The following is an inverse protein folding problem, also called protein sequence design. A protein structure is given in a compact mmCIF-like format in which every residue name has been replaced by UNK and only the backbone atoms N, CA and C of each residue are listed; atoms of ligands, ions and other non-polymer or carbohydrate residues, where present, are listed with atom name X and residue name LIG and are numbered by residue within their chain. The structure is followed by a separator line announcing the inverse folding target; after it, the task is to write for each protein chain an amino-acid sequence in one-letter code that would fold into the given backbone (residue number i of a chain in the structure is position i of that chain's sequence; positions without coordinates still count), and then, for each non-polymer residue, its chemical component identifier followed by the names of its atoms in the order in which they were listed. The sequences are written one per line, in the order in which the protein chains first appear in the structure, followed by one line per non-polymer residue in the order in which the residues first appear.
data_IF_861313624819
#
_entry.id   IF_861313624819
#
_cell.length_a   1.000
_cell.length_b   1.000
_cell.length_c   1.000
_cell.angle_alpha   90.00
_cell.angle_beta   90.00
_cell.angle_gamma   90.00
#
_symmetry.space_group_name_H-M   'P 1'
#
loop_
_entity.id
_entity.type
_entity.pdbx_description
1 polymer ?
#
# COMPACT_ATOMS: atom_id res chain seq x y z
N UNK A 1 -27.64 2.58 3.60
CA UNK A 1 -28.41 1.76 2.79
C UNK A 1 -27.66 0.39 2.79
N UNK A 2 -27.71 -0.23 1.55
CA UNK A 2 -27.42 -1.21 1.59
C UNK A 2 -26.45 -1.88 2.44
N UNK A 3 -25.12 -1.02 2.24
CA UNK A 3 -23.76 -1.55 2.95
C UNK A 3 -23.49 -1.71 4.38
N UNK A 4 -24.11 -0.76 4.75
CA UNK A 4 -24.84 -0.82 5.96
C UNK A 4 -25.49 -1.44 7.18
N UNK A 5 -26.46 -2.47 6.23
CA UNK A 5 -27.34 -3.69 6.60
C UNK A 5 -26.89 -5.09 6.59
N UNK A 6 -25.56 -5.03 5.56
CA UNK A 6 -25.18 -5.92 4.67
C UNK A 6 -23.62 -6.27 5.27
N UNK A 7 -22.57 -5.16 5.53
CA UNK A 7 -21.53 -5.48 6.02
C UNK A 7 -21.17 -5.59 7.39
N UNK A 8 -20.93 -6.19 7.92
CA UNK A 8 -20.86 -6.31 9.60
C UNK A 8 -19.32 -5.46 9.64
N UNK A 9 -19.09 -4.54 10.86
CA UNK A 9 -18.24 -4.09 11.55
C UNK A 9 -17.13 -4.99 11.09
N UNK A 10 -16.02 -4.34 11.19
CA UNK A 10 -14.56 -4.55 10.77
C UNK A 10 -14.42 -5.90 9.49
N UNK A 11 -15.19 -5.98 8.64
CA UNK A 11 -15.29 -6.25 7.61
C UNK A 11 -15.17 -5.44 6.66
N UNK A 12 -14.20 -6.38 5.28
CA UNK A 12 -13.77 -6.01 3.64
C UNK A 12 -14.93 -6.23 3.36
N UNK A 13 -14.96 -5.21 2.31
CA UNK A 13 -16.38 -4.92 1.55
C UNK A 13 -15.63 -4.42 0.16
N UNK A 14 -16.15 -5.61 -0.83
CA UNK A 14 -15.34 -5.52 -2.68
C UNK A 14 -16.92 -5.25 -3.03
N UNK A 15 -16.64 -3.83 -3.66
CA UNK A 15 -17.41 -3.55 -4.88
C UNK A 15 -16.82 -3.64 -6.30
N UNK A 16 -17.72 -4.43 -7.02
CA UNK A 16 -17.32 -4.83 -8.43
C UNK A 16 -18.60 -4.32 -9.47
N UNK A 17 -18.00 -3.62 -10.32
CA UNK A 17 -19.15 -2.63 -10.98
C UNK A 17 -18.79 -3.37 -12.49
N UNK A 18 -19.73 -3.82 -13.04
CA UNK A 18 -19.80 -4.04 -14.41
C UNK A 18 -21.01 -3.46 -15.51
N UNK A 19 -20.80 -3.31 -16.36
CA UNK A 19 -22.10 -2.96 -17.23
C UNK A 19 -23.40 -3.23 -16.88
N UNK A 20 -23.25 -4.45 -16.60
CA UNK A 20 -25.14 -5.02 -16.21
C UNK A 20 -25.25 -5.20 -14.95
N UNK A 21 -24.06 -5.58 -14.04
CA UNK A 21 -24.44 -5.65 -12.36
C UNK A 21 -22.96 -4.78 -11.78
N UNK A 22 -23.70 -5.24 -10.59
CA UNK A 22 -23.36 -4.79 -9.15
C UNK A 22 -23.44 -5.61 -8.54
N UNK A 23 -22.20 -6.45 -7.82
CA UNK A 23 -21.45 -7.10 -7.22
C UNK A 23 -20.99 -6.71 -5.68
N UNK A 24 -21.67 -7.15 -4.68
CA UNK A 24 -21.25 -6.67 -3.65
C UNK A 24 -20.58 -8.43 -2.84
N UNK A 25 -19.47 -7.96 -2.50
CA UNK A 25 -18.54 -9.45 -1.79
C UNK A 25 -18.05 -9.08 -0.32
N UNK A 26 -18.71 -9.15 1.01
CA UNK A 26 -17.72 -9.13 2.16
C UNK A 26 -17.18 -10.63 2.55
N UNK A 27 -16.16 -9.85 3.06
CA UNK A 27 -15.45 -11.01 3.78
C UNK A 27 -14.87 -10.27 4.91
N UNK A 28 -14.31 -11.31 6.49
CA UNK A 28 -13.30 -10.94 7.32
C UNK A 28 -12.32 -9.98 6.88
N UNK A 29 -11.70 -8.90 7.40
CA UNK A 29 -10.77 -7.99 7.61
C UNK A 29 -9.35 -8.67 7.70
N UNK A 30 -8.78 -8.95 7.39
CA UNK A 30 -7.11 -10.29 7.38
C UNK A 30 -6.38 -8.91 8.44
N UNK A 31 -6.47 -7.52 8.45
CA UNK A 31 -5.63 -7.01 9.08
C UNK A 31 -6.05 -6.66 10.73
N UNK A 32 -5.46 -7.16 11.67
CA UNK A 32 -6.11 -7.58 12.99
C UNK A 32 -4.70 -6.46 13.83
N UNK A 33 -5.41 -5.89 14.99
CA UNK A 33 -4.52 -4.90 15.82
C UNK A 33 -2.94 -5.44 15.73
N UNK A 34 -2.37 -7.04 15.78
CA UNK A 34 -1.12 -7.82 15.88
C UNK A 34 -0.53 -7.36 14.93
N UNK A 35 -1.26 -7.29 13.51
CA UNK A 35 -0.27 -6.96 12.74
C UNK A 35 0.03 -5.45 12.24
N UNK A 36 -0.99 -4.46 12.64
CA UNK A 36 0.16 -3.34 13.43
C UNK A 36 1.26 -3.44 14.11
N UNK A 37 1.24 -4.46 15.02
CA UNK A 37 2.22 -4.12 15.92
C UNK A 37 3.78 -5.01 15.96
N UNK A 38 3.70 -5.79 14.90
CA UNK A 38 4.04 -6.49 14.39
C UNK A 38 5.15 -5.91 13.44
N UNK A 39 4.23 -5.00 12.56
CA UNK A 39 4.51 -4.73 11.31
C UNK A 39 4.71 -5.53 10.08
N UNK A 40 5.26 -5.01 8.97
CA UNK A 40 5.03 -5.99 7.95
C UNK A 40 6.67 -6.76 7.35
N UNK A 41 6.73 -7.50 7.12
CA UNK A 41 8.16 -7.62 6.32
C UNK A 41 7.67 -8.32 4.94
N UNK A 42 8.75 -7.70 4.16
CA UNK A 42 8.58 -7.50 2.53
C UNK A 42 9.40 -7.84 1.72
N UNK A 43 9.50 -8.52 0.56
CA UNK A 43 10.46 -8.29 -0.05
C UNK A 43 10.29 -8.02 -1.56
N UNK A 44 10.84 -7.69 -2.59
CA UNK A 44 10.84 -6.91 -4.26
C UNK A 44 10.35 -8.28 -4.66
N UNK A 45 9.56 -8.04 -5.70
CA UNK A 45 8.84 -8.27 -6.76
C UNK A 45 10.03 -8.76 -7.89
N UNK A 46 9.68 -10.30 -8.53
CA UNK A 46 10.70 -10.52 -9.40
C UNK A 46 10.22 -10.36 -10.53
N UNK A 47 8.72 -9.84 -10.55
CA UNK A 47 8.10 -8.71 -11.93
C UNK A 47 8.43 -7.86 -11.97
N UNK A 48 8.90 -7.23 -13.02
CA UNK A 48 8.84 -5.72 -13.14
C UNK A 48 7.81 -4.91 -12.99
N UNK A 49 7.52 -3.70 -13.12
CA UNK A 49 6.16 -3.15 -13.05
C UNK A 49 6.48 -2.41 -14.62
N UNK A 50 5.68 -2.31 -14.99
CA UNK A 50 5.78 -1.87 -16.55
C UNK A 50 4.88 -0.51 -16.25
N UNK A 51 5.53 0.65 -16.37
CA UNK A 51 5.61 2.33 -15.58
C UNK A 51 4.93 2.68 -17.57
N UNK A 52 5.37 2.16 -18.36
CA UNK A 52 4.80 2.76 -19.76
C UNK A 52 3.22 2.33 -20.20
N UNK A 53 3.07 1.21 -19.15
CA UNK A 53 1.55 1.01 -19.32
C UNK A 53 0.36 1.81 -19.40
N UNK A 54 -0.58 1.83 -20.00
CA UNK A 54 -1.37 3.13 -20.32
C UNK A 54 -2.73 2.61 -18.82
N UNK A 55 -2.41 1.43 -18.50
CA UNK A 55 -3.44 0.51 -17.68
C UNK A 55 -2.39 0.67 -16.21
N UNK A 56 -1.39 1.36 -16.05
CA UNK A 56 -0.67 0.95 -14.61
C UNK A 56 -1.33 2.00 -13.54
N UNK A 57 -2.01 2.91 -13.94
CA UNK A 57 -2.58 4.20 -13.19
C UNK A 57 -4.44 3.81 -12.78
N UNK A 58 -4.71 2.70 -13.16
CA UNK A 58 -6.00 2.74 -13.22
C UNK A 58 -6.25 1.67 -12.89
N UNK A 59 -7.32 1.65 -11.43
CA UNK A 59 -7.79 0.39 -10.78
C UNK A 59 -8.92 -0.28 -11.81
N UNK A 60 -8.15 -1.56 -12.13
CA UNK A 60 -8.88 -2.80 -13.43
C UNK A 60 -8.86 -3.98 -12.95
N UNK A 61 -9.44 -4.88 -13.55
CA UNK A 61 -9.56 -6.38 -13.13
C UNK A 61 -8.19 -6.95 -14.09
N UNK A 62 -7.62 -5.90 -14.92
CA UNK A 62 -6.05 -6.18 -15.36
C UNK A 62 -5.14 -6.59 -14.26
N UNK A 63 -5.00 -6.95 -13.23
CA UNK A 63 -4.24 -6.92 -12.27
C UNK A 63 -3.48 -8.45 -11.96
N UNK A 64 -3.62 -9.34 -12.76
CA UNK A 64 -3.20 -10.78 -12.61
C UNK A 64 -1.72 -10.97 -11.95
N UNK A 65 -0.87 -9.98 -12.38
CA UNK A 65 0.84 -9.88 -11.68
C UNK A 65 0.43 -9.51 -10.48
N UNK A 66 -0.20 -8.04 -10.03
CA UNK A 66 -0.44 -8.11 -8.68
C UNK A 66 -0.74 -8.99 -7.95
N UNK A 67 -1.93 -10.25 -8.35
CA UNK A 67 -2.40 -11.57 -8.20
C UNK A 67 -1.42 -12.44 -7.06
N UNK A 68 -0.57 -12.72 -8.42
CA UNK A 68 0.44 -13.74 -8.66
C UNK A 68 1.47 -13.62 -7.80
N UNK A 69 2.42 -12.38 -7.88
CA UNK A 69 3.23 -11.76 -6.84
C UNK A 69 2.85 -11.89 -5.28
N UNK A 70 1.55 -11.37 -4.68
CA UNK A 70 0.70 -11.26 -3.37
C UNK A 70 0.73 -12.89 -2.87
N UNK A 71 0.59 -13.95 -4.05
CA UNK A 71 0.62 -14.71 -3.73
C UNK A 71 1.82 -15.85 -3.54
N UNK A 72 2.71 -15.58 -3.80
CA UNK A 72 3.61 -15.91 -3.90
C UNK A 72 4.67 -14.69 -2.75
N UNK A 73 4.71 -14.28 -2.34
CA UNK A 73 5.19 -13.01 -1.15
C UNK A 73 4.29 -14.01 0.03
N UNK A 74 2.82 -14.29 -0.09
CA UNK A 74 2.54 -15.16 1.35
C UNK A 74 2.69 -16.48 1.07
N UNK A 75 3.21 -16.97 0.15
CA UNK A 75 4.17 -18.96 0.34
C UNK A 75 5.06 -18.66 0.86
N UNK A 76 6.18 -17.77 0.51
CA UNK A 76 6.92 -16.89 0.68
C UNK A 76 6.93 -16.90 2.58
N UNK A 77 6.28 -16.67 3.21
CA UNK A 77 6.19 -16.09 4.44
C UNK A 77 6.35 -14.76 4.77
N UNK A 78 6.09 -13.67 3.64
CA UNK A 78 5.75 -12.54 3.17
C UNK A 78 4.95 -11.57 3.67
N UNK A 79 4.75 -10.41 4.10
CA UNK A 79 3.60 -9.91 4.04
C UNK A 79 3.10 -9.26 2.54
N UNK A 80 4.13 -8.81 1.93
CA UNK A 80 3.93 -7.82 1.03
C UNK A 80 5.23 -7.87 -0.41
N UNK A 81 5.05 -7.61 -1.79
CA UNK A 81 6.57 -7.32 -2.41
C UNK A 81 6.17 -6.52 -3.35
N UNK A 82 7.09 -5.45 -3.25
CA UNK A 82 7.12 -4.11 -3.77
C UNK A 82 7.75 -4.53 -5.19
N UNK A 83 6.98 -3.97 -6.01
CA UNK A 83 7.46 -4.01 -7.81
C UNK A 83 8.69 -3.07 -7.37
N UNK A 84 9.29 -3.21 -8.68
CA UNK A 84 10.52 -2.35 -9.49
C UNK A 84 9.80 -2.24 -10.65
N UNK A 85 10.04 -1.01 -11.28
CA UNK A 85 9.53 -0.42 -12.41
C UNK A 85 10.87 -0.77 -13.60
N UNK A 86 10.74 -0.63 -14.79
CA UNK A 86 11.57 -0.90 -15.60
C UNK A 86 12.65 -0.11 -15.70
N UNK A 87 13.15 1.40 -14.80
CA UNK A 87 14.08 1.73 -14.74
C UNK A 87 14.72 1.23 -13.36
N UNK A 88 14.06 0.37 -12.54
CA UNK A 88 14.81 0.08 -11.24
C UNK A 88 14.85 0.77 -9.83
N UNK A 89 13.43 1.94 -10.35
CA UNK A 89 12.66 2.16 -9.22
C UNK A 89 11.80 1.51 -8.48
N UNK A 90 11.84 1.92 -7.27
CA UNK A 90 10.63 1.56 -6.69
C UNK A 90 9.04 2.30 -7.24
N UNK A 91 8.08 1.65 -7.35
CA UNK A 91 6.61 1.80 -7.74
C UNK A 91 5.82 1.33 -6.58
N UNK A 92 5.09 0.31 -5.96
CA UNK A 92 4.34 0.24 -5.31
C UNK A 92 4.12 -1.57 -4.91
N UNK A 93 3.57 -1.62 -4.34
CA UNK A 93 3.25 -2.98 -3.34
C UNK A 93 2.03 -4.01 -4.13
N UNK A 94 2.00 -5.19 -4.04
CA UNK A 94 0.91 -5.81 -4.81
C UNK A 94 -0.63 -5.43 -4.86
N UNK A 95 -0.75 -4.74 -3.48
CA UNK A 95 -1.86 -4.22 -3.08
C UNK A 95 -2.23 -2.95 -2.60
N UNK A 96 -0.97 -2.05 -2.13
CA UNK A 96 -0.48 -1.03 -2.05
C UNK A 96 0.78 -0.60 -2.27
N UNK A 97 0.27 1.17 -1.71
CA UNK A 97 1.69 2.31 -2.28
C UNK A 97 2.62 2.44 -0.63
N UNK A 98 3.84 2.96 -1.76
CA UNK A 98 4.47 3.22 -0.51
C UNK A 98 4.97 3.94 0.00
N UNK A 99 5.68 4.30 1.51
CA UNK A 99 5.44 5.40 2.19
C UNK A 99 7.47 5.00 2.42
N UNK A 100 8.46 6.54 2.42
CA UNK A 100 9.46 6.25 3.54
C UNK A 100 10.14 7.29 3.94
N UNK A 101 10.14 7.51 5.49
CA UNK A 101 10.89 8.71 6.33
C UNK A 101 11.78 8.91 6.66
N UNK A 102 12.53 9.60 6.01
CA UNK A 102 14.17 10.59 6.32
C UNK A 102 14.06 11.87 7.07
N UNK A 103 14.48 12.06 8.25
CA UNK A 103 14.43 13.48 9.07
C UNK A 103 13.16 14.40 9.26
N UNK A 104 11.99 13.14 9.56
CA UNK A 104 10.52 13.51 9.84
C UNK A 104 9.80 13.78 8.16
N UNK A 105 10.75 13.99 7.31
CA UNK A 105 9.78 13.87 6.27
C UNK A 105 9.24 12.69 5.13
N UNK A 106 8.54 12.96 4.49
CA UNK A 106 7.79 12.06 3.74
C UNK A 106 8.11 11.96 2.41
N UNK A 107 8.37 10.61 1.80
CA UNK A 107 8.78 10.62 0.38
C UNK A 107 7.83 9.50 0.06
N UNK A 108 7.26 9.54 -1.07
CA UNK A 108 6.75 8.10 -2.26
C UNK A 108 7.58 8.36 -3.59
N UNK A 109 6.64 7.27 -4.12
CA UNK A 109 7.40 7.35 -5.64
C UNK A 109 6.47 8.12 -6.07
N UNK A 110 7.07 8.85 -7.19
CA UNK A 110 6.00 9.25 -7.89
C UNK A 110 5.39 8.99 -8.84
N UNK A 111 4.44 9.37 -9.42
CA UNK A 111 3.00 8.28 -10.42
C UNK A 111 3.85 8.01 -11.64
N UNK A 112 4.61 8.65 -11.98
CA UNK A 112 5.73 8.32 -13.11
C UNK A 112 6.41 7.18 -13.08
N UNK A 113 6.85 6.73 -11.97
CA UNK A 113 7.58 5.36 -11.63
C UNK A 113 6.42 3.81 -12.21
N UNK A 114 5.12 4.25 -12.17
CA UNK A 114 4.24 3.33 -12.64
C UNK A 114 3.14 2.83 -11.94
N UNK A 115 2.76 3.44 -11.18
CA UNK A 115 1.66 3.34 -9.69
C UNK A 115 0.26 3.56 -9.81
N UNK A 116 -0.20 2.70 -9.07
CA UNK A 116 -2.19 3.35 -9.04
C UNK A 116 -1.72 4.71 -7.88
N UNK A 117 -2.55 5.46 -8.54
CA UNK A 117 -2.88 6.86 -7.67
C UNK A 117 -3.79 6.59 -6.39
N UNK A 118 -3.72 5.43 -5.56
CA UNK A 118 -4.27 5.15 -4.26
C UNK A 118 -4.94 5.99 -3.70
N UNK A 119 -6.24 6.06 -2.78
CA UNK A 119 -6.80 7.26 -2.36
C UNK A 119 -6.00 7.44 -1.32
N UNK A 120 -5.73 6.19 -0.31
CA UNK A 120 -5.23 6.73 1.23
C UNK A 120 -3.44 7.66 0.59
N UNK A 121 -2.96 7.16 -0.71
CA UNK A 121 -1.74 7.94 -0.78
C UNK A 121 -2.51 9.31 -1.15
N UNK A 122 -3.26 9.57 -1.66
CA UNK A 122 -4.06 10.65 -2.29
C UNK A 122 -4.21 11.48 -0.89
N UNK A 123 -5.20 11.13 -0.28
CA UNK A 123 -5.50 11.45 1.30
C UNK A 123 -3.63 12.19 2.16
N UNK A 124 -2.85 11.60 2.19
CA UNK A 124 -1.42 11.54 2.66
C UNK A 124 -0.61 12.64 1.60
N UNK A 125 -0.86 12.80 0.46
CA UNK A 125 -0.32 13.88 -0.60
C UNK A 125 -0.74 15.06 -0.08
N UNK A 126 -2.09 15.38 0.65
CA UNK A 126 -2.61 16.24 0.26
C UNK A 126 -2.65 16.89 1.79
N UNK A 127 -2.72 15.81 2.85
CA UNK A 127 -2.90 16.86 4.32
C UNK A 127 -1.59 16.59 4.83
N UNK A 128 -0.61 16.07 4.91
CA UNK A 128 0.96 16.10 4.40
C UNK A 128 1.58 16.39 3.48
N UNK A 129 3.10 16.95 4.46
CA UNK A 129 3.93 17.17 3.60
C UNK A 129 4.69 16.38 2.79
N UNK A 130 4.40 16.33 1.83
CA UNK A 130 5.29 14.93 0.77
C UNK A 130 5.74 14.81 -0.35
N UNK A 131 6.78 14.19 -0.28
CA UNK A 131 7.65 14.93 -1.59
C UNK A 131 7.68 13.31 -2.22
N UNK A 132 6.66 13.65 -3.36
CA UNK A 132 6.57 12.20 -4.41
C UNK A 132 8.11 12.31 -5.33
N UNK A 133 9.02 11.30 -5.27
CA UNK A 133 10.19 11.40 -6.20
C UNK A 133 10.91 9.74 -6.79
N UNK A 134 12.02 9.46 -7.39
CA UNK A 134 12.16 8.48 -7.95
C UNK A 134 12.82 7.79 -6.78
N UNK A 135 12.39 7.05 -6.08
CA UNK A 135 13.37 6.30 -5.29
C UNK A 135 14.07 5.01 -5.79
N UNK A 136 15.21 4.50 -5.14
CA UNK A 136 15.76 3.14 -5.34
C UNK A 136 16.03 2.59 -4.33
N UNK A 137 16.09 1.06 -4.55
CA UNK A 137 16.36 0.14 -3.80
C UNK A 137 17.80 0.73 -2.67
N UNK A 138 18.78 1.03 -3.41
CA UNK A 138 20.01 1.51 -2.85
C UNK A 138 19.97 2.36 -1.60
N UNK A 139 19.33 2.86 -1.88
CA UNK A 139 18.88 4.30 -0.95
C UNK A 139 18.15 4.00 -0.18
N UNK A 140 17.68 3.07 0.27
CA UNK A 140 16.82 2.40 1.60
C UNK A 140 17.43 2.34 2.82
N UNK A 141 18.94 2.31 2.82
CA UNK A 141 20.02 2.94 4.03
C UNK A 141 19.54 4.25 4.24
N UNK A 142 18.84 5.31 3.94
CA UNK A 142 18.97 7.05 3.91
C UNK A 142 17.77 7.43 4.94
N UNK A 143 16.61 5.70 4.49
CA UNK A 143 15.63 6.32 5.62
C UNK A 143 15.35 5.79 7.16
N UNK A 144 14.74 6.12 7.57
CA UNK A 144 14.46 5.62 9.08
C UNK A 144 12.97 4.45 9.38
N UNK A 145 12.13 4.94 8.50
CA UNK A 145 10.87 4.28 8.41
C UNK A 145 10.39 3.92 7.19
N UNK A 146 9.39 3.14 7.01
CA UNK A 146 8.91 2.47 5.26
C UNK A 146 7.33 2.12 6.22
N UNK A 147 6.36 2.40 5.62
CA UNK A 147 5.07 1.93 5.59
C UNK A 147 4.37 2.04 4.32
N UNK A 148 3.16 1.04 4.13
CA UNK A 148 2.84 0.95 3.12
C UNK A 148 0.82 1.11 3.39
N UNK A 149 0.25 1.10 2.12
CA UNK A 149 -1.24 2.13 2.26
C UNK A 149 -2.04 1.46 1.59
N UNK A 150 -3.35 0.97 2.14
CA UNK A 150 -4.23 0.91 1.15
C UNK A 150 -5.70 1.38 1.70
N UNK A 151 -6.90 1.09 1.17
CA UNK A 151 -8.11 1.33 1.72
C UNK A 151 -9.06 0.53 2.72
N UNK A 152 -8.20 -0.39 2.81
CA UNK A 152 -8.40 -1.58 3.62
C UNK A 152 -7.62 -1.54 4.91
N UNK A 153 -6.39 -2.00 5.03
CA UNK A 153 -5.53 -1.47 5.86
C UNK A 153 -5.34 -0.30 6.42
N UNK A 154 -5.50 0.84 5.85
CA UNK A 154 -4.88 1.77 6.07
C UNK A 154 -3.49 2.12 6.42
N UNK A 155 -2.87 2.34 7.37
CA UNK A 155 -1.35 3.20 7.37
C UNK A 155 -0.75 1.95 7.80
N UNK A 156 0.13 1.08 7.00
CA UNK A 156 0.47 -0.26 7.64
C UNK A 156 2.42 -0.06 7.67
N UNK A 157 2.47 -0.13 9.27
CA UNK A 157 4.00 -0.18 9.35
C UNK A 157 4.81 -1.29 8.45
N UNK A 158 6.05 -0.99 8.08
CA UNK A 158 7.17 -2.16 7.76
C UNK A 158 8.45 -2.03 8.77
N UNK A 159 8.31 -3.20 9.29
CA UNK A 159 9.59 -3.54 9.72
C UNK A 159 10.98 -3.88 9.03
N UNK A 160 10.50 -4.58 7.85
CA UNK A 160 11.70 -5.24 6.85
C UNK A 160 11.60 -4.89 5.73
N UNK A 161 12.14 -4.50 4.62
CA UNK A 161 12.19 -4.64 3.40
C UNK A 161 12.73 -5.07 2.60
N UNK A 162 13.21 -6.32 1.75
CA UNK A 162 14.61 -6.99 1.69
C UNK A 162 15.60 -7.10 2.72
N UNK A 163 16.52 -6.68 2.34
CA UNK A 163 17.52 -6.68 3.83
C UNK A 163 17.41 -5.75 4.44
N UNK A 164 16.67 -4.55 4.52
CA UNK A 164 16.50 -3.34 5.21
C UNK A 164 15.40 -3.25 6.22
N UNK A 165 16.10 -2.86 7.61
CA UNK A 165 15.30 -3.32 8.52
C UNK A 165 15.01 -2.04 8.96
N UNK A 166 13.82 -1.02 9.34
CA UNK A 166 13.64 -0.01 9.73
C UNK A 166 13.64 0.30 11.52
N UNK A 167 14.17 0.88 12.22
CA UNK A 167 14.16 0.84 13.44
C UNK A 167 13.28 2.12 13.91
N UNK A 168 12.53 2.65 13.37
CA UNK A 168 11.53 3.42 13.38
C UNK A 168 10.05 3.19 13.13
N UNK A 169 8.87 3.25 13.65
CA UNK A 169 7.60 3.94 13.01
C UNK A 169 6.68 4.56 13.81
N UNK A 170 7.15 5.63 14.23
CA UNK A 170 6.64 6.65 14.65
C UNK A 170 5.90 7.48 14.11
N UNK A 171 6.37 7.87 12.96
CA UNK A 171 5.20 8.71 12.34
C UNK A 171 4.19 7.64 11.20
N UNK A 172 4.37 6.45 11.03
CA UNK A 172 3.41 5.83 10.75
C UNK A 172 2.50 5.19 11.56
N UNK A 173 3.07 4.92 12.93
CA UNK A 173 1.50 5.16 13.95
C UNK A 173 0.72 6.35 14.32
N UNK A 174 1.75 7.64 13.89
CA UNK A 174 1.32 8.69 14.61
C UNK A 174 0.04 9.08 13.20
N UNK A 175 0.14 9.10 11.77
CA UNK A 175 -0.25 9.01 10.79
C UNK A 175 -1.68 8.70 10.77
N UNK A 176 -1.44 7.08 11.13
CA UNK A 176 -2.11 6.22 11.36
C UNK A 176 -3.48 6.87 12.50
N UNK A 177 -2.88 7.10 13.65
CA UNK A 177 -4.04 7.18 14.25
C UNK A 177 -4.77 8.76 13.71
N UNK A 178 -4.10 9.50 13.51
CA UNK A 178 -4.62 10.87 12.38
C UNK A 178 -6.12 10.32 11.52
N UNK A 179 -5.71 9.37 10.34
CA UNK A 179 -6.37 9.05 9.34
C UNK A 179 -7.73 8.46 10.47
N UNK A 180 -7.62 7.34 11.14
CA UNK A 180 -8.36 6.44 11.79
C UNK A 180 -9.42 7.52 12.58
N UNK A 181 -9.39 8.75 13.37
CA UNK A 181 -9.86 10.26 13.80
C UNK A 181 -10.83 10.61 12.69
N UNK A 182 -9.93 11.09 11.77
CA UNK A 182 -10.53 11.47 10.09
C UNK A 182 -11.46 10.83 9.74
N UNK A 183 -11.61 9.49 9.42
CA UNK A 183 -12.76 8.95 8.83
C UNK A 183 -13.78 8.21 9.89
N UNK A 184 -13.78 8.66 11.01
CA UNK A 184 -14.73 8.20 11.83
C UNK A 184 -15.69 9.38 11.77
N UNK A 185 -15.51 10.48 11.41
CA UNK A 185 -16.38 11.83 11.14
C UNK A 185 -16.59 11.60 9.57
N UNK A 186 -16.37 10.73 8.77
CA UNK A 186 -17.25 10.43 7.66
C UNK A 186 -18.90 9.31 8.02
#
# INVERSE_FOLDING_TARGET
GYIRAHCPPHSACKLILTQENLILQNRPNPYGPERYDQGFVMDFSVVVRNDTSPLVGHKTMNYGDCILEHRAAAAAGMDERIFLNTRGQLAEGTVSNLFLVSGGRLYTPALSCGLLPGVLRDYLCRSQTVEETELYPRQLGEFQECFVTNSLMGIMPVRKLGERIFPSREMADRLRAEYERDIKFL
#
